data_IF_116528353369
#
_entry.id   IF_116528353369
#
_cell.length_a   1.000
_cell.length_b   1.000
_cell.length_c   1.000
_cell.angle_alpha   90.00
_cell.angle_beta   90.00
_cell.angle_gamma   90.00
#
_symmetry.space_group_name_H-M   'P 1'
#
loop_
_entity.id
_entity.type
_entity.pdbx_description
1 polymer ?
#
# COMPACT_ATOMS: atom_id res chain seq x y z
N UNK A 1 11.25 -7.30 10.14
CA UNK A 1 10.86 -6.64 9.48
C UNK A 1 11.56 -6.74 8.47
N UNK A 2 10.96 -6.72 7.09
CA UNK A 2 11.44 -6.92 5.34
C UNK A 2 11.43 -5.27 4.62
N UNK A 3 12.47 -4.47 4.45
CA UNK A 3 12.22 -3.54 3.51
C UNK A 3 12.24 -3.33 1.96
N UNK A 4 11.10 -3.19 1.46
CA UNK A 4 10.72 -3.36 0.03
C UNK A 4 10.93 -1.96 -0.74
N UNK A 5 11.37 -2.19 -1.76
CA UNK A 5 11.35 -1.05 -2.67
C UNK A 5 9.31 -0.69 -3.64
N UNK A 6 9.18 0.59 -4.26
CA UNK A 6 7.95 0.60 -4.63
C UNK A 6 8.41 0.47 -6.51
N UNK A 7 7.81 -0.43 -7.35
CA UNK A 7 8.18 -0.53 -8.81
C UNK A 7 6.81 -0.94 -9.50
N UNK A 8 6.68 -0.09 -10.82
CA UNK A 8 5.74 -1.08 -11.74
C UNK A 8 6.06 -2.33 -12.49
N UNK A 9 5.57 -3.44 -12.25
CA UNK A 9 5.81 -4.70 -13.35
C UNK A 9 6.45 -4.51 -14.29
N UNK A 10 7.23 -3.82 -14.47
CA UNK A 10 7.86 -3.88 -16.03
C UNK A 10 9.13 -4.31 -15.75
N UNK A 11 9.71 -5.10 -16.58
CA UNK A 11 11.28 -5.84 -16.47
C UNK A 11 12.43 -4.64 -16.62
N UNK A 12 12.09 -3.12 -17.09
CA UNK A 12 13.34 -2.07 -16.62
C UNK A 12 12.86 -1.87 -14.96
N UNK A 13 12.28 -1.63 -14.73
CA UNK A 13 11.67 -0.82 -13.35
C UNK A 13 12.12 -2.13 -12.25
N UNK A 14 11.84 -3.37 -12.34
CA UNK A 14 12.32 -4.50 -11.54
C UNK A 14 13.74 -4.44 -11.59
N UNK A 15 14.37 -4.53 -12.69
CA UNK A 15 15.69 -4.59 -12.88
C UNK A 15 16.31 -3.42 -11.92
N UNK A 16 15.90 -1.95 -11.76
CA UNK A 16 16.03 -0.99 -11.86
C UNK A 16 15.63 -1.14 -10.43
N UNK A 17 14.59 -1.72 -9.26
CA UNK A 17 14.58 -2.11 -8.31
C UNK A 17 15.98 -2.41 -7.91
N UNK A 18 16.11 -3.54 -8.03
CA UNK A 18 17.23 -4.52 -7.81
C UNK A 18 18.83 -3.76 -8.13
N UNK A 19 18.94 -2.97 -9.14
CA UNK A 19 19.87 -2.11 -8.99
C UNK A 19 20.30 -1.04 -7.38
N UNK A 20 18.79 -0.53 -7.25
CA UNK A 20 19.08 0.05 -5.68
C UNK A 20 19.29 -0.49 -4.80
N UNK A 21 18.93 -1.97 -5.01
CA UNK A 21 19.71 -3.18 -3.58
C UNK A 21 18.17 -3.16 -3.04
N UNK A 22 17.38 -3.32 -3.14
CA UNK A 22 16.10 -4.11 -3.15
C UNK A 22 15.44 -5.10 -3.54
N UNK A 23 15.32 -6.45 -2.52
CA UNK A 23 15.46 -7.98 -2.76
C UNK A 23 13.57 -8.05 -2.68
N UNK A 24 12.90 -7.12 -2.62
CA UNK A 24 11.57 -7.31 -2.52
C UNK A 24 10.90 -6.20 -3.23
N UNK A 25 9.95 -5.91 -3.87
CA UNK A 25 8.82 -4.92 -4.06
C UNK A 25 7.27 -4.87 -4.02
N UNK A 26 6.75 -3.23 -3.26
CA UNK A 26 5.42 -3.25 -3.98
C UNK A 26 5.48 -3.40 -5.13
N UNK A 27 4.28 -3.99 -6.08
CA UNK A 27 4.02 -3.51 -7.43
C UNK A 27 2.94 -2.13 -7.50
N UNK A 28 3.24 -1.59 -8.32
CA UNK A 28 2.19 -0.18 -8.73
C UNK A 28 1.66 -0.84 -9.79
N UNK A 29 0.53 -1.11 -9.75
CA UNK A 29 -0.08 -1.35 -11.08
C UNK A 29 -1.34 -0.03 -11.10
N UNK A 30 -1.54 0.11 -13.19
CA UNK A 30 -2.40 0.98 -13.57
C UNK A 30 -3.61 0.05 -14.40
N UNK A 31 -4.76 0.24 -14.46
CA UNK A 31 -5.52 -0.11 -15.72
C UNK A 31 -5.18 -1.14 -16.87
N UNK A 32 -4.14 0.16 -17.57
CA UNK A 32 -3.70 -0.19 -19.23
C UNK A 32 -2.68 -1.57 -18.89
N UNK A 33 -1.78 -1.14 -17.52
CA UNK A 33 -1.16 -2.43 -17.39
C UNK A 33 -1.59 -3.75 -17.09
N UNK A 34 -2.64 -3.74 -16.00
CA UNK A 34 -3.69 -5.26 -15.95
C UNK A 34 -4.54 -5.51 -17.05
N UNK A 35 -4.66 -4.45 -18.05
CA UNK A 35 -4.81 -5.04 -19.61
C UNK A 35 -4.08 -5.73 -20.47
N UNK A 36 -3.12 -5.38 -19.89
CA UNK A 36 -2.02 -6.96 -20.67
C UNK A 36 -1.88 -8.04 -20.54
N UNK A 37 -2.75 -8.38 -18.99
CA UNK A 37 -2.72 -9.85 -19.10
C UNK A 37 -2.28 -10.02 -17.47
N UNK A 38 -2.55 -10.90 -16.15
CA UNK A 38 -2.60 -11.22 -15.13
C UNK A 38 -1.40 -12.28 -15.52
N UNK A 39 -1.54 -13.27 -16.02
CA UNK A 39 -0.63 -14.30 -16.56
C UNK A 39 0.50 -13.56 -16.64
N UNK A 40 0.66 -12.83 -17.84
CA UNK A 40 1.68 -12.21 -18.55
C UNK A 40 2.70 -11.19 -17.64
N UNK A 41 1.98 -10.62 -16.76
CA UNK A 41 2.51 -9.72 -15.65
C UNK A 41 2.76 -10.52 -14.50
N UNK A 42 2.22 -11.67 -13.97
CA UNK A 42 3.13 -12.41 -13.26
C UNK A 42 4.27 -13.14 -14.02
N UNK A 43 4.72 -13.81 -15.13
CA UNK A 43 5.20 -14.32 -16.15
C UNK A 43 6.67 -13.49 -15.46
N UNK A 44 6.35 -12.01 -16.17
CA UNK A 44 7.24 -10.92 -16.24
C UNK A 44 8.45 -10.32 -14.74
N UNK A 45 7.25 -10.65 -13.83
CA UNK A 45 7.56 -10.37 -12.24
C UNK A 45 8.63 -11.50 -12.12
N UNK A 46 7.97 -12.92 -11.97
CA UNK A 46 8.90 -14.51 -11.91
C UNK A 46 10.07 -13.96 -12.41
N UNK A 47 10.26 -13.74 -13.31
CA UNK A 47 11.35 -13.47 -14.43
C UNK A 47 12.58 -12.28 -13.64
N UNK A 48 12.17 -11.66 -12.51
CA UNK A 48 13.33 -10.49 -12.30
C UNK A 48 13.79 -11.11 -11.33
N UNK A 49 14.99 -10.34 -11.18
CA UNK A 49 15.92 -10.71 -10.20
C UNK A 49 15.02 -10.38 -8.60
N UNK A 50 14.18 -9.46 -8.38
CA UNK A 50 13.18 -9.32 -7.21
C UNK A 50 12.27 -9.73 -7.02
N UNK A 51 11.97 -10.59 -5.68
CA UNK A 51 10.67 -11.06 -4.90
C UNK A 51 9.13 -9.81 -5.36
N UNK A 52 8.18 -10.29 -4.54
CA UNK A 52 6.65 -9.28 -4.64
C UNK A 52 6.96 -9.80 -3.16
N UNK A 53 5.83 -8.88 -2.32
CA UNK A 53 5.70 -8.80 -1.14
C UNK A 53 4.15 -8.33 -1.19
N UNK A 54 3.73 -6.97 -1.86
CA UNK A 54 2.48 -6.74 -2.22
C UNK A 54 2.00 -5.97 -3.75
N UNK A 55 1.13 -6.18 -3.73
CA UNK A 55 0.48 -5.53 -4.98
C UNK A 55 -0.82 -4.47 -4.76
N UNK A 56 -0.16 -3.00 -5.04
CA UNK A 56 -1.44 -2.32 -4.99
C UNK A 56 -2.56 -2.12 -5.94
N UNK A 57 -3.72 -1.98 -4.75
CA UNK A 57 -4.70 -1.53 -6.49
C UNK A 57 -4.59 -0.74 -7.19
N UNK A 58 -5.25 -0.27 -8.68
CA UNK A 58 -4.90 1.00 -9.44
C UNK A 58 -5.71 1.75 -8.47
N UNK A 59 -5.83 2.90 -8.47
CA UNK A 59 -6.60 4.25 -8.25
C UNK A 59 -7.72 4.20 -9.46
N UNK A 60 -9.07 3.77 -9.18
CA UNK A 60 -10.23 3.85 -10.13
C UNK A 60 -11.00 3.66 -9.04
N UNK A 61 -12.66 4.25 -9.43
CA UNK A 61 -13.34 4.01 -8.77
C UNK A 61 -13.90 3.33 -8.06
N UNK A 62 -14.87 3.25 -6.55
CA UNK A 62 -14.91 1.99 -5.55
C UNK A 62 -15.51 1.20 -6.86
N UNK A 63 -16.39 1.17 -7.70
CA UNK A 63 -17.87 0.33 -8.05
C UNK A 63 -16.58 -0.16 -9.65
N UNK A 64 -15.84 0.28 -10.16
CA UNK A 64 -14.89 -0.15 -11.29
C UNK A 64 -14.19 -1.69 -10.51
N UNK A 65 -15.10 -3.03 -10.53
CA UNK A 65 -14.42 -3.59 -9.85
C UNK A 65 -13.39 -4.75 -10.59
N UNK A 66 -13.05 -4.71 -12.05
CA UNK A 66 -13.00 -5.30 -12.78
C UNK A 66 -11.22 -4.75 -12.54
N UNK A 67 -10.67 -3.73 -12.54
CA UNK A 67 -9.73 -3.42 -12.59
C UNK A 67 -8.70 -3.76 -10.89
N UNK A 68 -9.74 -3.96 -10.07
CA UNK A 68 -9.47 -4.11 -8.38
C UNK A 68 -9.34 -6.11 -8.53
N UNK A 69 -10.50 -6.35 -8.95
CA UNK A 69 -9.98 -7.65 -9.10
C UNK A 69 -8.56 -8.56 -10.12
N UNK A 70 -8.57 -7.46 -10.76
CA UNK A 70 -7.10 -7.57 -12.00
C UNK A 70 -5.81 -7.93 -10.65
N UNK A 71 -5.75 -6.81 -9.82
CA UNK A 71 -4.72 -6.84 -9.13
C UNK A 71 -4.87 -7.82 -7.93
N UNK A 72 -6.09 -8.25 -7.31
CA UNK A 72 -6.30 -8.96 -6.52
C UNK A 72 -5.53 -10.64 -7.11
N UNK A 73 -5.85 -11.10 -8.35
CA UNK A 73 -5.77 -11.92 -9.20
C UNK A 73 -4.37 -12.03 -8.95
N UNK A 74 -3.61 -10.90 -9.14
CA UNK A 74 -1.94 -10.59 -9.53
C UNK A 74 -1.30 -10.78 -8.59
N UNK A 75 -1.79 -10.34 -7.30
CA UNK A 75 -1.05 -10.79 -5.58
C UNK A 75 -1.61 -12.04 -5.93
N UNK A 76 -2.74 -13.04 -5.76
CA UNK A 76 -2.46 -14.23 -5.85
C UNK A 76 -1.46 -14.94 -6.64
N UNK A 77 -1.40 -14.67 -7.74
CA UNK A 77 -0.58 -15.37 -8.99
C UNK A 77 1.01 -14.70 -8.46
N UNK A 78 0.98 -14.33 -7.47
CA UNK A 78 2.62 -14.19 -7.27
C UNK A 78 2.59 -14.37 -5.38
N UNK A 79 1.76 -14.77 -5.13
CA UNK A 79 1.74 -15.11 -3.45
C UNK A 79 2.40 -13.96 -2.70
N UNK A 80 1.54 -13.06 -3.12
CA UNK A 80 1.68 -11.46 -2.58
C UNK A 80 0.37 -10.84 -1.84
N UNK A 81 0.70 -9.83 -0.88
CA UNK A 81 -0.59 -8.73 -0.20
C UNK A 81 -1.05 -7.97 -0.90
N UNK A 82 -2.11 -7.39 -1.11
CA UNK A 82 -3.14 -7.16 -1.62
C UNK A 82 -3.33 -5.68 -0.90
N UNK A 83 -2.42 -4.54 -1.22
CA UNK A 83 -2.79 -3.28 -0.57
C UNK A 83 -4.00 -2.56 -1.40
N UNK A 84 -5.19 -2.48 -0.75
CA UNK A 84 -6.51 -1.95 -0.97
C UNK A 84 -6.36 -0.49 -0.73
N UNK A 85 -6.57 0.34 -1.59
CA UNK A 85 -6.27 1.74 -1.84
C UNK A 85 -6.48 2.22 -3.15
N UNK A 86 -7.71 3.56 -2.91
CA UNK A 86 -8.00 4.34 -4.57
C UNK A 86 -8.11 5.66 -3.69
N UNK A 87 -7.50 6.89 -4.14
CA UNK A 87 -7.71 8.30 -4.52
C UNK A 87 -9.42 8.71 -4.30
N UNK A 88 -9.97 7.44 -5.38
CA UNK A 88 -11.18 7.79 -5.20
C UNK A 88 -12.36 7.37 -4.45
N UNK A 89 -11.77 6.46 -3.42
CA UNK A 89 -12.58 6.24 -2.40
C UNK A 89 -12.25 7.24 -1.04
N UNK A 90 -13.07 6.89 0.16
CA UNK A 90 -12.62 7.35 1.09
C UNK A 90 -12.73 5.93 2.15
N UNK A 91 -12.18 6.05 3.28
CA UNK A 91 -12.36 5.29 4.35
C UNK A 91 -13.79 4.45 4.48
N UNK A 92 -14.61 5.50 4.56
CA UNK A 92 -16.29 4.99 4.04
C UNK A 92 -16.47 3.96 3.20
N UNK A 93 -15.96 4.20 1.98
CA UNK A 93 -16.20 2.81 1.10
C UNK A 93 -15.50 1.84 1.21
N UNK A 94 -15.00 1.72 2.21
CA UNK A 94 -14.05 0.00 2.35
C UNK A 94 -15.29 -0.54 2.32
N UNK A 95 -16.61 -1.10 2.43
CA UNK A 95 -17.36 -2.19 1.79
C UNK A 95 -17.80 -1.85 0.56
N UNK A 96 -18.11 -0.53 0.03
CA UNK A 96 -17.96 -1.07 -1.47
C UNK A 96 -16.80 -1.56 -2.25
N UNK A 97 -15.46 -0.86 -1.65
CA UNK A 97 -14.13 -1.76 -2.26
C UNK A 97 -14.33 -3.30 -1.78
N UNK A 98 -14.80 -3.89 -0.44
CA UNK A 98 -14.91 -5.15 -0.05
C UNK A 98 -16.16 -6.05 -1.44
N UNK A 99 -16.74 -5.24 -1.90
CA UNK A 99 -17.73 -5.66 -2.94
C UNK A 99 -16.65 -6.16 -3.99
N UNK A 100 -15.58 -5.67 -4.60
CA UNK A 100 -14.69 -6.66 -5.69
C UNK A 100 -14.70 -8.06 -4.88
N UNK A 101 -14.46 -8.55 -4.09
CA UNK A 101 -14.43 -9.80 -3.42
C UNK A 101 -12.95 -10.54 -3.66
N UNK A 102 -12.10 -9.86 -3.09
CA UNK A 102 -10.23 -9.51 -2.88
C UNK A 102 -10.49 -11.12 -2.23
N UNK A 103 -9.73 -12.47 -2.86
CA UNK A 103 -9.04 -13.48 -2.18
C UNK A 103 -7.83 -13.43 -1.91
N UNK A 104 -6.85 -12.67 -2.05
CA UNK A 104 -5.26 -12.76 -1.70
C UNK A 104 -5.79 -11.95 -0.37
N UNK A 105 -4.49 -12.57 0.70
CA UNK A 105 -4.66 -11.43 2.12
C UNK A 105 -4.19 -10.23 1.61
N UNK A 106 -5.20 -9.12 2.38
CA UNK A 106 -5.21 -7.53 1.91
C UNK A 106 -5.45 -6.61 3.27
N UNK A 107 -4.86 -5.59 2.88
CA UNK A 107 -5.43 -4.88 4.03
C UNK A 107 -6.23 -3.37 3.75
N UNK A 108 -6.89 -2.58 4.07
CA UNK A 108 -6.94 -1.20 3.18
C UNK A 108 -6.27 -0.21 3.88
N UNK A 109 -5.72 0.44 2.92
CA UNK A 109 -4.70 2.15 3.32
C UNK A 109 -4.97 2.81 4.00
N UNK A 110 -4.68 3.41 5.10
CA UNK A 110 -5.50 4.84 5.70
C UNK A 110 -5.06 6.10 4.40
N UNK A 111 -5.98 6.82 4.78
CA UNK A 111 -5.79 8.25 3.85
C UNK A 111 -5.64 9.25 4.21
N UNK A 112 -5.09 10.14 3.03
CA UNK A 112 -4.66 11.47 3.74
C UNK A 112 -5.34 12.35 4.21
N UNK A 113 -5.55 12.86 5.52
CA UNK A 113 -6.15 13.34 6.30
C UNK A 113 -7.12 12.86 7.03
N UNK A 114 -7.15 11.47 6.70
CA UNK A 114 -8.31 10.42 7.69
C UNK A 114 -7.83 10.25 9.59
N UNK A 115 -8.42 10.52 10.10
CA UNK A 115 -8.12 10.82 11.36
C UNK A 115 -7.97 9.38 12.21
N UNK A 116 -6.79 8.91 13.10
CA UNK A 116 -6.92 7.57 13.47
C UNK A 116 -8.35 7.15 14.17
N UNK A 117 -9.37 7.36 14.97
CA UNK A 117 -10.62 7.42 15.23
C UNK A 117 -11.26 7.37 13.63
N UNK A 118 -10.84 7.81 12.47
CA UNK A 118 -11.71 7.32 11.80
C UNK A 118 -11.33 5.76 10.74
N UNK A 119 -10.07 5.98 10.68
CA UNK A 119 -9.56 5.01 10.26
C UNK A 119 -9.58 3.22 11.26
N UNK A 120 -9.81 3.44 12.62
CA UNK A 120 -10.25 2.41 13.76
C UNK A 120 -11.76 1.97 13.62
N UNK A 121 -12.47 2.54 12.90
CA UNK A 121 -13.92 2.83 12.90
C UNK A 121 -14.33 2.01 11.77
N UNK A 122 -13.65 2.78 10.51
CA UNK A 122 -13.86 2.27 9.21
C UNK A 122 -13.32 0.38 9.22
N UNK A 123 -12.32 0.56 9.44
CA UNK A 123 -11.26 -0.59 9.17
C UNK A 123 -10.77 -1.63 9.87
N UNK A 124 -10.58 -1.11 11.59
CA UNK A 124 -10.12 -2.23 12.35
C UNK A 124 -11.33 -2.51 13.00
N UNK A 125 -12.48 -1.66 13.78
CA UNK A 125 -13.01 -2.72 14.00
C UNK A 125 -13.92 -3.18 13.32
N UNK A 126 -14.16 -2.93 12.08
CA UNK A 126 -14.76 -4.13 10.89
C UNK A 126 -14.33 -5.06 10.76
N UNK A 127 -13.05 -5.83 11.31
CA UNK A 127 -11.94 -6.58 11.30
C UNK A 127 -11.47 -6.89 9.94
N UNK A 128 -11.04 -5.58 9.52
CA UNK A 128 -10.19 -5.52 8.24
C UNK A 128 -8.45 -5.31 8.93
N UNK A 129 -7.83 -5.91 8.29
CA UNK A 129 -6.20 -5.18 8.37
C UNK A 129 -6.25 -3.67 7.63
N UNK A 130 -5.46 -3.77 8.09
CA UNK A 130 -4.62 -2.11 8.09
C UNK A 130 -3.88 -2.01 7.05
N UNK A 131 -3.25 -1.26 6.35
CA UNK A 131 -2.02 -0.69 5.62
C UNK A 131 -1.72 0.73 6.37
N UNK A 132 -0.60 1.05 6.79
CA UNK A 132 -0.24 2.36 7.76
C UNK A 132 0.22 3.21 6.76
N UNK A 133 -0.11 3.86 6.07
CA UNK A 133 1.16 5.44 5.09
C UNK A 133 1.13 6.14 6.22
N UNK A 134 2.23 6.49 6.11
CA UNK A 134 2.86 7.24 7.17
C UNK A 134 2.86 9.09 6.90
N UNK A 135 2.81 9.06 5.51
CA UNK A 135 2.51 10.45 4.65
C UNK A 135 1.07 10.90 5.14
N UNK A 136 -0.13 9.55 5.25
CA UNK A 136 -0.89 10.02 5.12
C UNK A 136 -1.52 10.80 6.66
N UNK A 137 -0.86 9.77 7.70
CA UNK A 137 -1.25 9.52 8.81
C UNK A 137 -0.65 11.20 9.59
N UNK A 138 0.48 11.80 8.94
CA UNK A 138 1.44 12.80 9.45
C UNK A 138 0.03 14.27 8.81
N UNK A 139 -0.29 14.10 7.60
CA UNK A 139 -1.37 15.28 7.15
C UNK A 139 -2.35 14.74 7.58
N UNK A 140 -2.54 13.83 8.60
CA UNK A 140 -3.97 14.03 9.37
C UNK A 140 -4.09 14.42 10.95
N UNK A 141 -2.62 14.64 11.35
CA UNK A 141 -2.53 14.69 12.92
C UNK A 141 -0.71 15.07 12.91
N UNK A 142 -0.97 16.58 14.18
CA UNK A 142 0.29 17.10 14.12
C UNK A 142 1.22 15.96 15.34
N UNK A 143 0.38 14.86 15.84
CA UNK A 143 1.10 14.51 17.13
C UNK A 143 1.23 12.61 16.31
N UNK A 144 1.38 12.69 14.99
CA UNK A 144 1.47 11.70 13.92
C UNK A 144 2.45 10.42 14.50
N UNK A 145 3.59 10.42 15.13
CA UNK A 145 4.37 9.79 15.81
C UNK A 145 3.89 9.21 16.51
N UNK A 146 3.60 9.80 17.92
CA UNK A 146 2.29 8.81 18.75
C UNK A 146 1.72 7.78 18.21
N UNK A 147 0.88 8.74 17.67
CA UNK A 147 -0.25 7.83 16.72
C UNK A 147 0.19 6.99 16.07
N UNK A 148 1.26 6.75 15.49
CA UNK A 148 2.08 5.58 14.51
C UNK A 148 2.28 4.27 15.33
N UNK A 149 3.02 4.87 16.70
CA UNK A 149 3.20 4.27 17.65
C UNK A 149 2.50 3.18 18.83
N UNK A 150 0.97 4.18 18.79
CA UNK A 150 0.04 3.53 19.29
C UNK A 150 -0.66 2.71 18.64
N UNK A 151 -0.90 2.90 17.27
CA UNK A 151 -1.35 1.71 16.17
C UNK A 151 -0.24 0.66 16.52
N UNK A 152 0.50 0.41 16.45
CA UNK A 152 1.65 -0.66 16.10
C UNK A 152 1.39 -1.41 17.59
N UNK A 153 1.34 -0.52 18.42
CA UNK A 153 1.40 -1.70 19.88
C UNK A 153 -0.02 -1.98 19.94
N UNK A 154 -1.26 -1.66 19.54
CA UNK A 154 -2.76 -2.14 19.33
C UNK A 154 -3.14 -2.92 18.34
N UNK A 155 -2.35 -2.86 17.39
CA UNK A 155 -2.89 -3.32 15.81
C UNK A 155 -1.72 -3.92 14.90
N UNK A 156 -0.28 -4.16 15.85
CA UNK A 156 0.89 -5.09 14.84
C UNK A 156 0.60 -6.22 14.21
N UNK A 157 -0.19 -7.04 14.78
CA UNK A 157 -0.48 -8.21 14.34
C UNK A 157 -1.63 -8.35 13.03
N UNK A 158 -2.47 -6.77 12.43
CA UNK A 158 -3.16 -6.75 11.98
C UNK A 158 -2.69 -5.18 10.95
N UNK A 159 -1.38 -5.17 10.66
CA UNK A 159 -0.85 -4.03 9.89
C UNK A 159 0.04 -5.08 9.04
N UNK A 160 -0.50 -5.44 8.01
CA UNK A 160 0.54 -6.21 7.01
C UNK A 160 1.74 -5.62 6.31
N UNK A 161 1.27 -4.48 5.89
CA UNK A 161 2.45 -3.45 5.16
C UNK A 161 2.20 -2.00 6.16
N UNK A 162 2.91 -1.28 5.97
CA UNK A 162 3.56 -0.22 6.29
C UNK A 162 4.43 0.55 5.57
N UNK A 163 3.92 1.72 4.70
CA UNK A 163 4.28 2.48 3.54
C UNK A 163 5.29 3.80 4.58
N UNK A 164 6.42 4.02 3.99
CA UNK A 164 7.10 4.58 4.75
C UNK A 164 7.29 5.88 4.00
N UNK A 165 6.64 6.76 3.82
CA UNK A 165 6.82 7.73 2.88
C UNK A 165 6.58 8.89 3.13
N UNK A 166 7.55 10.26 2.91
CA UNK A 166 7.98 11.53 3.04
C UNK A 166 6.70 12.47 2.47
N UNK A 167 6.64 13.58 3.19
CA UNK A 167 5.25 14.39 2.98
C UNK A 167 5.44 15.88 2.95
N UNK A 168 4.53 16.72 2.89
CA UNK A 168 4.50 18.04 3.36
C UNK A 168 2.80 17.69 4.16
N UNK A 169 2.26 18.86 4.83
CA UNK A 169 1.30 19.08 5.37
C UNK A 169 0.44 19.05 4.14
N UNK A 170 0.48 19.48 2.66
CA UNK A 170 -0.44 19.75 1.44
C UNK A 170 0.39 18.58 0.10
N UNK A 171 1.47 17.86 0.76
CA UNK A 171 1.59 17.07 -0.37
C UNK A 171 2.15 15.68 0.38
N UNK A 172 1.34 15.12 -0.22
CA UNK A 172 1.77 13.49 0.07
C UNK A 172 2.54 12.78 -0.92
N UNK A 173 4.03 12.46 -0.83
CA UNK A 173 4.36 10.83 -1.60
C UNK A 173 5.67 12.12 -1.83
N UNK A 174 6.10 12.77 -1.50
CA UNK A 174 7.71 13.54 -1.76
C UNK A 174 8.90 12.38 -1.46
N UNK A 175 9.83 13.30 -2.17
CA UNK A 175 10.98 12.12 -2.05
C UNK A 175 11.44 12.33 -0.69
N UNK A 176 11.94 11.24 -0.06
CA UNK A 176 12.77 11.33 1.18
C UNK A 176 13.95 12.70 1.53
N UNK A 177 13.86 13.50 2.55
CA UNK A 177 14.56 13.97 2.63
C UNK A 177 13.86 15.43 2.09
N UNK A 178 12.86 15.81 1.56
CA UNK A 178 11.95 17.08 0.65
C UNK A 178 11.07 16.73 1.77
N UNK A 179 10.75 16.51 2.46
CA UNK A 179 9.61 16.44 3.15
C UNK A 179 9.26 16.95 4.95
N UNK A 180 8.42 17.10 5.69
CA UNK A 180 8.93 17.49 6.67
C UNK A 180 9.08 16.26 7.83
N UNK A 181 8.15 15.16 7.54
CA UNK A 181 7.93 14.09 8.21
C UNK A 181 9.83 13.78 9.12
N UNK A 182 9.76 13.50 9.97
CA UNK A 182 10.69 12.72 10.82
C UNK A 182 11.12 11.86 10.80
N UNK A 183 11.41 11.41 9.31
CA UNK A 183 11.46 9.66 8.90
C UNK A 183 13.04 9.18 9.95
N UNK A 184 13.73 9.45 10.37
CA UNK A 184 14.91 8.83 11.28
C UNK A 184 13.92 8.67 12.74
N UNK A 185 12.91 8.93 13.12
CA UNK A 185 12.58 8.54 14.28
C UNK A 185 11.08 7.47 13.73
N UNK A 186 10.38 7.34 12.85
CA UNK A 186 10.14 6.22 12.40
C UNK A 186 10.81 4.93 12.33
N UNK A 187 12.29 4.78 11.97
CA UNK A 187 13.41 4.10 11.64
C UNK A 187 13.34 3.40 12.86
N UNK A 188 13.39 3.51 14.21
CA UNK A 188 13.86 3.25 15.33
C UNK A 188 12.80 2.42 16.23
N UNK A 189 11.14 2.52 15.47
CA UNK A 189 10.08 1.35 15.60
C UNK A 189 10.36 0.20 15.17
N UNK A 190 11.23 0.22 14.17
CA UNK A 190 10.68 -0.84 13.22
C UNK A 190 12.25 -2.01 13.06
#
# INVERSE_FOLDING_TARGET
MQVAGKCRPTRETLAAAARRGFDAVELYVTPALLEKGVATLAETVRASPVAVCSVHTPHVLPSEHGPLRAADRLARALDAYLVVHTQYANMTHTAELAAAGFEAPHGYENQAGASVRHVETQVLERGHELVLDTAHLFMAHADYLSRFEALLAAYGERIGVVHLTDSTPETDGVPFGEGELAMEALIVFS
#
